data_IF_289351688980
#
_entry.id   IF_289351688980
#
_cell.length_a   1.000
_cell.length_b   1.000
_cell.length_c   1.000
_cell.angle_alpha   90.00
_cell.angle_beta   90.00
_cell.angle_gamma   90.00
#
_symmetry.space_group_name_H-M   'P 1'
#
loop_
_entity.id
_entity.type
_entity.pdbx_description
1 polymer ?
#
# COMPACT_ATOMS: atom_id res chain seq x y z
N UNK A 1 -1.27 27.21 -6.43
CA UNK A 1 -1.13 26.82 -4.95
C UNK A 1 -1.58 25.47 -4.87
N UNK A 2 -0.53 24.28 -4.54
CA UNK A 2 -0.67 23.25 -3.86
C UNK A 2 -1.74 23.16 -2.87
N UNK A 3 -2.64 22.28 -2.72
CA UNK A 3 -3.67 22.61 -1.42
C UNK A 3 -2.83 21.43 -0.87
N UNK A 4 -2.59 21.62 0.34
CA UNK A 4 -2.13 20.77 1.64
C UNK A 4 -3.24 19.56 1.66
N UNK A 5 -2.53 18.61 1.55
CA UNK A 5 -3.19 16.72 1.66
C UNK A 5 -3.96 16.98 2.76
N UNK A 6 -4.82 16.59 3.44
CA UNK A 6 -5.39 15.93 4.59
C UNK A 6 -4.95 15.04 4.81
N UNK A 7 -5.09 14.58 6.33
CA UNK A 7 -5.01 13.21 7.13
C UNK A 7 -5.21 12.04 6.34
N UNK A 8 -6.86 12.46 5.91
CA UNK A 8 -7.69 10.96 5.47
C UNK A 8 -6.29 10.62 4.07
N UNK A 9 -6.36 11.54 3.19
CA UNK A 9 -5.37 11.32 1.75
C UNK A 9 -3.75 11.13 1.98
N UNK A 10 -3.50 11.63 3.21
CA UNK A 10 -2.06 10.82 3.66
C UNK A 10 -2.10 9.34 4.31
N UNK A 11 -3.22 9.10 5.08
CA UNK A 11 -3.45 7.36 4.77
C UNK A 11 -3.87 6.65 3.93
N UNK A 12 -4.92 7.12 3.02
CA UNK A 12 -5.11 6.29 1.71
C UNK A 12 -4.01 6.03 0.82
N UNK A 13 -2.82 7.20 0.67
CA UNK A 13 -1.44 6.99 0.19
C UNK A 13 -0.60 6.03 0.56
N UNK A 14 -0.33 6.46 2.24
CA UNK A 14 0.49 5.66 2.63
C UNK A 14 0.41 4.26 3.88
N UNK A 15 -1.21 4.10 3.82
CA UNK A 15 -1.20 2.55 4.16
C UNK A 15 -1.78 1.70 3.40
N UNK A 16 -1.50 0.32 3.50
CA UNK A 16 -1.70 -0.72 2.61
C UNK A 16 -2.85 -1.18 3.13
N UNK A 17 -3.39 -1.20 1.62
CA UNK A 17 -5.15 -1.09 1.18
C UNK A 17 -5.07 -2.92 1.31
N UNK A 18 -4.78 -3.58 0.76
CA UNK A 18 -4.09 -4.85 0.58
C UNK A 18 -2.73 -5.10 -0.23
N UNK A 19 -2.69 -6.18 -0.67
CA UNK A 19 -1.39 -7.04 -1.52
C UNK A 19 -1.54 -7.77 -2.53
N UNK A 20 -0.97 -7.63 -3.10
CA UNK A 20 -1.15 -8.27 -5.04
C UNK A 20 0.07 -9.62 -4.42
N UNK A 21 -0.41 -10.79 -4.55
CA UNK A 21 0.20 -12.24 -4.26
C UNK A 21 0.38 -12.52 -6.13
N UNK A 22 1.57 -12.56 -6.43
CA UNK A 22 2.29 -13.74 -7.61
C UNK A 22 2.34 -14.70 -7.85
N UNK A 23 2.42 -15.44 -9.23
CA UNK A 23 2.09 -17.22 -9.31
C UNK A 23 3.48 -17.38 -8.49
N UNK A 24 4.72 -16.87 -8.44
CA UNK A 24 5.96 -17.49 -7.56
C UNK A 24 5.94 -17.38 -6.16
N UNK A 25 4.85 -16.69 -5.76
CA UNK A 25 4.30 -16.55 -4.33
C UNK A 25 4.28 -15.23 -3.30
N UNK A 26 5.57 -14.66 -4.09
CA UNK A 26 6.13 -13.05 -3.79
C UNK A 26 4.84 -12.19 -3.67
N UNK A 27 4.80 -11.10 -2.59
CA UNK A 27 3.56 -10.07 -2.10
C UNK A 27 4.27 -8.64 -2.21
N UNK A 28 3.39 -7.69 -2.52
CA UNK A 28 3.37 -6.39 -2.56
C UNK A 28 2.33 -5.62 -2.52
N UNK A 29 2.57 -5.04 -1.32
CA UNK A 29 1.59 -3.93 -0.75
C UNK A 29 0.63 -2.93 -1.68
N UNK A 30 -0.21 -2.54 -1.49
CA UNK A 30 -0.53 -1.02 -2.55
C UNK A 30 -1.66 -0.48 -1.39
N UNK A 31 -1.76 0.30 -1.88
CA UNK A 31 -2.58 1.93 -1.30
C UNK A 31 -3.94 1.66 -1.47
N UNK A 32 -4.86 2.98 -1.10
CA UNK A 32 -6.11 2.73 -1.28
C UNK A 32 -6.33 3.02 -2.75
N UNK A 33 -5.37 3.23 -3.84
CA UNK A 33 -5.25 4.32 -5.37
C UNK A 33 -4.89 3.15 -5.96
N UNK A 34 -4.38 1.49 -5.37
CA UNK A 34 -4.11 0.65 -5.90
C UNK A 34 -3.03 0.93 -6.33
N UNK A 35 -1.57 1.78 -6.45
CA UNK A 35 -0.34 2.52 -6.40
C UNK A 35 0.53 0.85 -5.35
N UNK A 36 1.22 0.73 -5.99
CA UNK A 36 2.18 -0.54 -5.02
C UNK A 36 2.80 0.67 -3.75
N UNK A 37 3.21 0.07 -3.09
CA UNK A 37 3.78 0.74 -1.91
C UNK A 37 5.04 -0.28 -1.34
N UNK A 38 6.03 0.40 -2.43
CA UNK A 38 7.51 0.03 -2.41
C UNK A 38 7.99 0.53 -0.96
N UNK A 39 9.51 -0.83 -0.89
CA UNK A 39 10.51 -0.58 0.50
C UNK A 39 11.64 0.16 -0.04
N UNK A 40 11.50 0.29 -1.37
CA UNK A 40 13.00 1.26 -2.34
C UNK A 40 12.76 2.06 -3.41
N UNK A 41 13.32 2.95 -3.82
CA UNK A 41 12.59 3.50 -4.82
C UNK A 41 13.05 2.36 -6.29
N UNK A 42 12.35 1.82 -6.97
CA UNK A 42 12.64 1.20 -8.05
C UNK A 42 12.43 1.82 -9.02
N UNK A 43 13.53 1.58 -10.18
CA UNK A 43 13.84 2.40 -11.48
C UNK A 43 12.22 2.65 -12.30
N UNK A 44 12.41 3.10 -13.15
CA UNK A 44 11.43 3.29 -14.26
C UNK A 44 11.12 1.85 -14.35
N UNK A 45 12.18 1.66 -15.19
CA UNK A 45 12.09 0.26 -15.69
C UNK A 45 11.74 -1.05 -15.09
N UNK A 46 11.77 -1.38 -13.86
CA UNK A 46 11.23 -2.21 -12.64
C UNK A 46 9.79 -1.77 -12.46
N UNK A 47 9.10 -0.65 -12.33
CA UNK A 47 7.77 -0.62 -12.78
C UNK A 47 7.11 -0.52 -13.90
N UNK A 48 7.52 -0.28 -14.80
CA UNK A 48 6.60 -1.13 -15.65
C UNK A 48 6.69 -2.72 -15.92
N UNK A 49 7.24 -2.82 -15.23
CA UNK A 49 7.48 -4.95 -15.57
C UNK A 49 6.82 -5.52 -14.30
N UNK A 50 6.60 -4.90 -13.22
CA UNK A 50 6.05 -4.88 -12.64
C UNK A 50 4.37 -4.40 -12.80
N UNK A 51 3.98 -3.72 -12.95
CA UNK A 51 2.84 -3.71 -13.14
C UNK A 51 2.37 -4.34 -14.47
N UNK A 52 2.65 -4.57 -15.43
CA UNK A 52 2.34 -6.22 -15.72
C UNK A 52 2.12 -7.02 -15.37
N UNK A 53 3.00 -6.92 -14.14
CA UNK A 53 3.17 -8.92 -13.35
C UNK A 53 1.97 -8.18 -12.41
N UNK A 54 1.57 -6.95 -11.84
CA UNK A 54 0.42 -7.15 -10.99
C UNK A 54 -1.25 -7.32 -12.28
N UNK A 55 -1.12 -7.10 -13.19
CA UNK A 55 -1.97 -7.43 -13.83
C UNK A 55 -3.03 -9.24 -13.73
N UNK A 56 -1.85 -9.69 -13.62
CA UNK A 56 -1.87 -11.54 -13.14
C UNK A 56 -2.44 -11.60 -12.02
N UNK A 57 -1.59 -10.95 -11.05
CA UNK A 57 -1.70 -11.14 -9.46
C UNK A 57 -3.00 -11.42 -8.90
N UNK A 58 -3.34 -12.22 -7.99
CA UNK A 58 -3.93 -12.06 -6.93
C UNK A 58 -4.45 -10.93 -5.83
N UNK A 59 -5.17 -10.18 -5.62
CA UNK A 59 -5.45 -9.26 -4.88
C UNK A 59 -6.34 -9.98 -3.85
N UNK A 60 -5.17 -9.02 -2.84
CA UNK A 60 -6.21 -9.71 -1.46
C UNK A 60 -6.40 -8.28 -0.23
N UNK A 61 -7.23 -7.52 0.09
CA UNK A 61 -7.97 -6.79 0.91
C UNK A 61 -7.33 -7.00 2.45
N UNK A 62 -7.33 -5.72 3.10
CA UNK A 62 -7.15 -5.87 4.11
C UNK A 62 -8.20 -5.42 5.05
N UNK A 63 -8.79 -4.09 4.54
CA UNK A 63 -9.85 -3.28 5.20
C UNK A 63 -10.64 -3.53 3.69
N UNK A 64 -12.21 -2.72 4.33
CA UNK A 64 -12.92 -2.07 3.14
C UNK A 64 -13.11 -0.87 3.77
N UNK A 65 -14.18 0.04 3.35
CA UNK A 65 -15.20 1.04 3.61
C UNK A 65 -15.69 1.35 4.57
N UNK A 66 -15.91 0.04 5.23
CA UNK A 66 -17.03 -0.10 6.24
C UNK A 66 -15.71 0.22 7.51
N UNK A 67 -14.99 -0.84 7.81
CA UNK A 67 -13.70 -0.32 8.75
C UNK A 67 -12.54 -0.23 8.06
N UNK A 68 -12.67 0.93 7.44
CA UNK A 68 -11.10 1.69 7.37
C UNK A 68 -10.42 2.46 8.04
N UNK A 69 -8.54 2.58 7.87
CA UNK A 69 -8.24 3.09 9.26
C UNK A 69 -8.17 4.58 9.52
N UNK A 70 -9.25 5.25 8.70
CA UNK A 70 -9.28 7.04 8.74
C UNK A 70 -10.56 6.81 10.18
N UNK A 71 -11.49 5.47 9.84
CA UNK A 71 -12.91 5.85 11.16
C UNK A 71 -12.42 4.58 12.21
N UNK A 72 -11.42 3.60 11.89
CA UNK A 72 -11.17 2.35 12.40
C UNK A 72 -9.62 2.03 13.21
N UNK A 73 -9.84 2.61 14.69
CA UNK A 73 -8.21 2.22 15.35
C UNK A 73 -7.67 1.02 14.98
N UNK A 74 -8.15 0.17 15.17
CA UNK A 74 -7.61 -1.41 15.37
C UNK A 74 -7.33 -1.85 13.62
N UNK A 75 -7.89 -1.02 12.87
CA UNK A 75 -7.49 -1.12 11.43
C UNK A 75 -6.37 -0.15 11.10
N UNK A 76 -6.01 1.17 11.69
CA UNK A 76 -4.90 1.24 11.33
C UNK A 76 -3.49 0.91 12.22
N UNK A 77 -3.90 0.58 13.41
CA UNK A 77 -2.86 -0.40 14.18
C UNK A 77 -1.91 -1.94 13.17
N UNK A 78 -3.48 -2.39 12.61
CA UNK A 78 -2.73 -3.60 11.69
C UNK A 78 -2.35 -2.92 10.37
N UNK A 79 -2.51 -1.91 9.88
CA UNK A 79 -1.82 -1.52 8.81
C UNK A 79 -0.07 -1.10 8.93
N UNK A 80 -0.49 -0.68 9.93
CA UNK A 80 0.97 0.23 10.90
C UNK A 80 2.02 -1.44 10.81
N UNK A 81 1.37 -2.28 11.84
CA UNK A 81 1.92 -3.81 11.63
C UNK A 81 2.79 -4.64 10.73
N UNK A 82 1.51 -4.25 9.43
CA UNK A 82 2.08 -4.50 8.20
C UNK A 82 3.46 -4.32 7.34
N UNK A 83 2.63 -2.82 7.45
CA UNK A 83 4.26 -2.14 6.65
C UNK A 83 5.32 -2.88 7.35
N UNK A 84 5.42 -2.73 9.27
CA UNK A 84 7.11 -2.67 9.27
C UNK A 84 7.23 -4.51 9.70
N UNK A 85 6.05 -5.32 9.11
CA UNK A 85 6.74 -6.95 8.48
C UNK A 85 7.05 -6.77 7.35
N UNK A 86 6.78 -6.36 6.12
CA UNK A 86 6.94 -5.98 4.90
C UNK A 86 7.94 -4.86 4.84
N UNK A 87 8.74 -4.40 6.40
CA UNK A 87 10.24 -3.71 6.42
C UNK A 87 9.51 -2.37 5.31
N UNK A 88 8.55 -1.91 4.93
CA UNK A 88 8.07 -0.29 4.10
C UNK A 88 8.54 0.59 5.12
N UNK A 89 9.59 1.63 4.85
CA UNK A 89 9.91 2.88 5.80
C UNK A 89 9.12 4.10 5.51
N UNK A 90 7.95 4.74 6.06
CA UNK A 90 8.03 5.43 5.65
C UNK A 90 9.10 6.29 6.31
N UNK A 91 9.70 7.12 5.18
CA UNK A 91 10.46 8.37 5.13
C UNK A 91 10.03 9.42 6.73
N UNK A 92 10.96 9.63 7.57
CA UNK A 92 11.57 9.75 8.88
C UNK A 92 10.45 10.96 8.63
N UNK A 93 9.98 11.42 10.21
CA UNK A 93 9.29 12.41 11.26
C UNK A 93 9.35 13.64 10.50
#
# INVERSE_FOLDING_TARGET
>A
MKKAETKIQKMKKNLPYGKYVFKDGSQILFNRHYEPLFLTEVGPNQKEILQAKIEDAKKQWFYSDSNSPWTNQDTLTKCKEILKVFGVQNEKS
#
